data_IF_781830959837
#
_entry.id   IF_781830959837
#
_cell.length_a   1.000
_cell.length_b   1.000
_cell.length_c   1.000
_cell.angle_alpha   90.00
_cell.angle_beta   90.00
_cell.angle_gamma   90.00
#
_symmetry.space_group_name_H-M   'P 1'
#
loop_
_entity.id
_entity.type
_entity.pdbx_description
1 polymer ?
#
# COMPACT_ATOMS: atom_id res chain seq x y z
N UNK A 1 4.63 -12.92 -22.39
CA UNK A 1 5.21 -12.38 -21.57
C UNK A 1 4.11 -12.37 -19.87
N UNK A 2 4.81 -13.13 -19.13
CA UNK A 2 4.25 -13.94 -17.78
C UNK A 2 3.06 -12.79 -17.12
N UNK A 3 1.79 -13.31 -17.03
CA UNK A 3 1.23 -12.89 -15.82
C UNK A 3 2.18 -12.30 -14.60
N UNK A 4 3.26 -12.43 -13.75
CA UNK A 4 4.25 -12.34 -12.63
C UNK A 4 4.53 -10.90 -13.02
N UNK A 5 5.31 -10.77 -14.05
CA UNK A 5 6.18 -9.58 -14.36
C UNK A 5 4.69 -8.22 -14.54
N UNK A 6 3.55 -8.72 -14.70
CA UNK A 6 2.61 -6.98 -14.54
C UNK A 6 2.48 -6.81 -13.02
N UNK A 7 2.20 -8.30 -12.19
CA UNK A 7 2.04 -8.15 -11.01
C UNK A 7 3.51 -7.38 -10.01
N UNK A 8 4.55 -7.73 -10.61
CA UNK A 8 6.08 -7.31 -10.02
C UNK A 8 5.67 -5.82 -10.33
N UNK A 9 5.54 -5.36 -10.97
CA UNK A 9 5.75 -4.02 -11.77
C UNK A 9 4.95 -2.73 -10.89
N UNK A 10 3.43 -3.77 -11.08
CA UNK A 10 2.23 -2.69 -10.26
C UNK A 10 2.75 -2.80 -8.76
N UNK A 11 3.35 -3.83 -7.56
CA UNK A 11 4.35 -3.64 -6.87
C UNK A 11 5.45 -2.58 -6.85
N UNK A 12 6.01 -2.63 -7.70
CA UNK A 12 7.23 -1.32 -7.84
C UNK A 12 6.53 0.18 -7.67
N UNK A 13 5.80 -0.02 -9.04
CA UNK A 13 5.16 1.47 -9.35
C UNK A 13 4.00 1.97 -8.08
N UNK A 14 3.69 0.94 -7.18
CA UNK A 14 2.93 1.19 -6.01
C UNK A 14 4.00 1.88 -4.86
N UNK A 15 4.93 1.40 -4.68
CA UNK A 15 6.34 1.57 -3.95
C UNK A 15 6.77 2.94 -3.98
N UNK A 16 6.98 3.28 -5.17
CA UNK A 16 7.26 4.28 -5.88
C UNK A 16 6.35 5.58 -5.38
N UNK A 17 5.38 5.51 -5.57
CA UNK A 17 4.41 6.17 -5.47
C UNK A 17 3.80 6.57 -4.04
N UNK A 18 4.08 5.55 -3.17
CA UNK A 18 3.81 5.37 -1.67
C UNK A 18 5.10 5.99 -1.21
N UNK A 19 6.12 6.00 -1.45
CA UNK A 19 7.26 6.84 -0.85
C UNK A 19 7.50 8.14 -1.20
N UNK A 20 7.05 8.44 -2.47
CA UNK A 20 6.46 9.87 -2.89
C UNK A 20 5.74 10.49 -2.00
N UNK A 21 4.38 10.00 -1.94
CA UNK A 21 3.79 10.82 -1.58
C UNK A 21 4.30 10.82 0.27
N UNK A 22 5.05 10.19 1.21
CA UNK A 22 5.16 10.19 2.13
C UNK A 22 6.01 11.61 2.40
N UNK A 23 7.11 11.71 1.41
CA UNK A 23 8.01 12.74 1.39
C UNK A 23 6.99 13.55 0.74
N UNK A 24 6.33 13.82 0.31
CA UNK A 24 5.54 15.08 -0.21
C UNK A 24 4.77 15.75 0.84
N UNK A 25 4.06 14.66 1.79
CA UNK A 25 3.15 15.05 2.93
C UNK A 25 4.62 15.77 4.14
N UNK A 26 5.98 14.82 4.18
CA UNK A 26 6.67 15.19 5.19
C UNK A 26 7.25 16.70 4.35
N UNK A 27 7.23 16.97 3.32
CA UNK A 27 7.60 18.25 3.20
C UNK A 27 6.24 19.12 3.53
N UNK A 28 5.52 19.06 3.12
CA UNK A 28 4.24 19.92 3.62
C UNK A 28 3.97 20.48 4.93
N UNK A 29 3.93 19.20 5.67
CA UNK A 29 3.91 19.63 7.43
C UNK A 29 5.41 19.76 8.09
N UNK A 30 6.30 19.72 7.60
CA UNK A 30 7.66 19.59 8.40
C UNK A 30 8.33 20.67 7.72
N UNK A 31 8.01 21.21 6.59
CA UNK A 31 8.84 21.73 5.52
C UNK A 31 10.24 21.58 5.25
N UNK A 32 11.21 20.46 5.38
CA UNK A 32 12.61 19.74 5.00
C UNK A 32 12.36 17.92 4.52
N UNK A 33 12.80 18.23 3.16
CA UNK A 33 13.16 17.12 2.45
C UNK A 33 13.95 16.03 3.19
N UNK A 34 14.93 16.46 4.07
CA UNK A 34 15.87 15.61 4.77
C UNK A 34 15.10 14.72 5.60
N UNK A 35 14.17 15.57 6.04
CA UNK A 35 13.03 14.61 7.35
C UNK A 35 12.37 13.95 6.79
N UNK A 36 11.63 14.60 5.87
CA UNK A 36 10.78 13.51 4.49
C UNK A 36 11.17 12.31 4.25
N UNK A 37 12.76 12.32 4.04
CA UNK A 37 13.28 11.18 3.65
C UNK A 37 13.75 10.17 4.99
N UNK A 38 14.24 10.51 5.79
CA UNK A 38 14.40 10.19 7.16
C UNK A 38 12.77 9.17 7.60
N UNK A 39 11.94 9.85 7.55
CA UNK A 39 10.48 9.12 7.54
C UNK A 39 10.28 7.81 6.54
N UNK A 40 10.75 8.51 5.66
CA UNK A 40 9.76 7.60 4.22
C UNK A 40 11.24 6.12 4.61
N UNK A 41 12.05 6.47 5.23
CA UNK A 41 12.77 4.89 5.37
C UNK A 41 12.47 4.38 6.44
N UNK A 42 12.54 5.37 7.71
CA UNK A 42 11.66 4.42 8.76
C UNK A 42 10.52 3.96 8.39
N UNK A 43 9.36 4.77 7.80
CA UNK A 43 8.16 3.80 7.66
C UNK A 43 8.53 2.47 7.00
N UNK A 44 9.26 2.33 6.08
CA UNK A 44 9.47 1.19 5.41
C UNK A 44 9.69 0.09 6.42
N UNK A 45 10.65 0.49 6.78
CA UNK A 45 11.50 -0.63 8.16
C UNK A 45 10.47 -0.98 9.00
N UNK A 46 10.05 0.31 9.52
CA UNK A 46 8.56 -0.13 10.37
C UNK A 46 7.89 -0.87 10.43
N UNK A 47 7.07 -0.69 9.38
CA UNK A 47 5.98 -1.13 8.26
C UNK A 47 6.64 -2.72 8.03
N UNK A 48 7.37 -3.07 7.59
CA UNK A 48 7.86 -4.37 7.17
C UNK A 48 7.95 -5.11 8.85
N UNK A 49 8.93 -4.92 9.82
CA UNK A 49 8.63 -5.11 11.23
C UNK A 49 7.52 -5.83 11.73
N UNK A 50 6.82 -4.68 11.99
CA UNK A 50 5.26 -4.46 12.10
C UNK A 50 4.42 -5.65 11.23
N UNK A 51 4.46 -5.94 10.30
CA UNK A 51 3.90 -6.27 9.06
C UNK A 51 4.68 -8.16 9.75
N UNK A 52 5.73 -8.56 10.08
CA UNK A 52 5.83 -9.42 10.38
C UNK A 52 5.69 -10.05 11.89
N UNK A 53 5.32 -8.78 12.54
CA UNK A 53 5.05 -9.91 13.93
C UNK A 53 3.30 -9.80 14.05
N UNK A 54 2.64 -8.84 13.00
CA UNK A 54 1.30 -9.09 13.25
C UNK A 54 1.24 -10.45 12.47
N UNK A 55 1.73 -10.39 11.02
CA UNK A 55 1.29 -12.08 10.57
C UNK A 55 1.74 -12.99 11.67
N UNK A 56 2.53 -13.10 12.40
CA UNK A 56 3.15 -14.20 13.60
C UNK A 56 1.96 -14.46 14.79
N UNK A 57 1.30 -13.00 15.15
CA UNK A 57 0.26 -13.18 15.95
C UNK A 57 -0.64 -14.00 15.30
N UNK A 58 -1.49 -12.90 13.79
CA UNK A 58 -2.45 -14.01 13.28
C UNK A 58 -2.38 -15.71 12.78
N UNK A 59 -0.72 -16.10 12.70
CA UNK A 59 -0.70 -17.36 12.46
C UNK A 59 -0.97 -18.25 13.68
N UNK A 60 -0.74 -17.75 15.13
CA UNK A 60 -1.33 -18.11 16.59
C UNK A 60 -2.53 -18.08 16.68
N UNK A 61 -3.40 -17.33 16.14
CA UNK A 61 -4.89 -17.42 16.52
C UNK A 61 -5.64 -18.76 16.13
N UNK A 62 -6.93 -18.80 16.40
CA UNK A 62 -7.75 -19.73 16.62
C UNK A 62 -9.15 -19.79 15.32
N UNK A 63 -8.99 -18.40 14.91
CA UNK A 63 -10.20 -18.15 13.60
C UNK A 63 -9.83 -18.95 12.31
N UNK A 64 -10.61 -20.09 12.26
CA UNK A 64 -10.35 -20.95 10.99
C UNK A 64 -11.10 -20.42 10.30
N UNK A 65 -12.38 -19.77 9.84
CA UNK A 65 -13.00 -19.54 9.10
C UNK A 65 -12.68 -18.25 8.43
N UNK A 66 -11.94 -18.62 7.12
CA UNK A 66 -10.96 -17.93 5.78
C UNK A 66 -11.64 -16.28 5.91
N UNK A 67 -12.95 -16.06 5.53
CA UNK A 67 -13.69 -14.68 5.39
C UNK A 67 -13.56 -13.82 6.48
N UNK A 68 -14.05 -14.32 7.94
CA UNK A 68 -14.14 -13.45 8.41
C UNK A 68 -12.17 -13.46 9.00
N UNK A 69 -11.44 -14.38 9.06
CA UNK A 69 -10.46 -13.87 9.15
C UNK A 69 -9.46 -12.67 8.30
N UNK A 70 -9.42 -13.00 6.96
CA UNK A 70 -8.95 -11.55 6.49
C UNK A 70 -10.07 -10.70 6.54
N UNK A 71 -10.64 -10.43 7.15
CA UNK A 71 -11.68 -8.68 7.40
C UNK A 71 -11.11 -8.49 8.21
N UNK A 72 -10.72 -9.22 9.54
CA UNK A 72 -10.00 -8.82 10.90
C UNK A 72 -8.29 -8.52 10.65
N UNK A 73 -7.81 -9.45 9.61
CA UNK A 73 -6.24 -8.71 9.26
C UNK A 73 -6.60 -7.74 8.91
N UNK A 74 -7.05 -7.40 8.21
CA UNK A 74 -6.86 -6.06 7.64
C UNK A 74 -7.42 -4.67 7.99
N UNK A 75 -8.65 -5.08 8.97
CA UNK A 75 -9.06 -4.42 10.10
C UNK A 75 -7.60 -4.12 11.31
N UNK A 76 -7.17 -4.93 11.79
CA UNK A 76 -6.13 -4.61 12.54
C UNK A 76 -5.09 -4.34 12.13
N UNK A 77 -4.71 -4.72 10.46
CA UNK A 77 -3.47 -4.42 10.10
C UNK A 77 -3.40 -2.63 9.80
N UNK A 78 -4.57 -2.46 9.48
CA UNK A 78 -4.76 -0.78 9.27
C UNK A 78 -4.62 0.40 10.38
N UNK A 79 -5.19 -0.84 11.64
CA UNK A 79 -5.23 -0.25 13.03
C UNK A 79 -3.77 0.11 13.68
N UNK A 80 -3.17 -0.95 12.84
CA UNK A 80 -1.27 -0.94 13.54
C UNK A 80 -0.95 0.17 12.45
N UNK A 81 -0.95 0.18 11.58
CA UNK A 81 0.08 1.00 10.26
C UNK A 81 -0.81 2.68 10.38
N UNK A 82 -1.79 2.81 10.66
CA UNK A 82 -1.90 4.14 11.43
C UNK A 82 -1.49 4.75 12.39
N UNK A 83 -1.64 3.89 13.50
CA UNK A 83 -0.77 4.11 14.64
C UNK A 83 0.84 4.47 14.50
N UNK A 84 1.33 3.41 13.73
CA UNK A 84 2.56 3.58 13.51
C UNK A 84 3.08 5.00 12.62
N UNK A 85 2.31 5.46 11.94
CA UNK A 85 2.25 6.57 11.12
C UNK A 85 2.14 8.00 11.99
N UNK A 86 1.10 7.82 12.94
CA UNK A 86 0.92 9.13 13.90
C UNK A 86 2.06 8.81 15.05
N UNK A 87 2.70 7.72 15.04
CA UNK A 87 3.79 7.69 16.89
C UNK A 87 4.92 7.84 15.74
N UNK A 88 5.42 7.82 14.12
CA UNK A 88 6.50 8.80 13.41
C UNK A 88 6.41 10.32 13.27
N UNK A 89 5.26 10.65 12.43
CA UNK A 89 4.71 12.06 12.82
C UNK A 89 4.68 12.90 13.94
N UNK A 90 4.46 12.52 15.47
CA UNK A 90 5.07 12.37 17.17
C UNK A 90 6.53 12.38 16.82
N UNK A 91 7.44 11.84 16.83
CA UNK A 91 8.49 11.44 17.12
C UNK A 91 9.57 12.70 16.54
N UNK A 92 9.30 12.79 14.95
CA UNK A 92 9.77 13.60 14.35
C UNK A 92 9.68 14.94 14.55
N UNK A 93 8.83 15.70 15.10
CA UNK A 93 7.95 16.81 14.97
C UNK A 93 7.68 17.41 16.22
N UNK A 94 7.80 16.31 17.61
CA UNK A 94 7.57 16.81 18.94
C UNK A 94 6.53 17.42 18.94
N UNK A 95 5.25 16.99 18.51
CA UNK A 95 3.95 17.33 18.62
C UNK A 95 2.80 16.59 17.78
N UNK A 96 1.90 16.54 18.39
CA UNK A 96 0.67 15.37 18.64
C UNK A 96 -0.30 15.35 17.75
N UNK A 97 -0.40 16.90 17.34
CA UNK A 97 -1.32 17.30 16.33
C UNK A 97 -0.71 17.15 15.01
N UNK A 98 0.61 17.69 15.06
CA UNK A 98 1.02 17.01 13.61
C UNK A 98 1.25 15.64 13.06
N UNK A 99 1.63 15.04 14.67
CA UNK A 99 1.78 13.19 14.06
C UNK A 99 0.34 13.18 13.66
N UNK A 100 -1.14 13.26 14.01
CA UNK A 100 -2.23 13.09 13.86
C UNK A 100 -2.87 13.39 12.31
N UNK A 101 -2.50 14.72 12.26
CA UNK A 101 -3.00 15.41 10.59
C UNK A 101 -2.00 14.67 9.93
N UNK A 102 -0.77 14.37 10.01
CA UNK A 102 0.00 13.36 9.33
C UNK A 102 -0.70 11.87 9.35
N UNK A 103 -1.17 11.35 10.02
CA UNK A 103 -1.41 10.09 9.77
C UNK A 103 -2.63 9.99 9.42
N UNK A 104 -3.55 10.63 9.71
CA UNK A 104 -5.12 10.92 9.33
C UNK A 104 -4.73 11.31 7.10
N UNK A 105 -4.14 12.54 7.16
CA UNK A 105 -4.37 12.49 5.46
C UNK A 105 -3.23 11.39 4.98
N UNK A 106 -1.85 10.59 4.80
CA UNK A 106 -1.43 9.41 4.57
C UNK A 106 -2.41 8.54 4.06
N UNK A 107 -3.65 8.25 5.32
CA UNK A 107 -4.38 7.36 5.40
C UNK A 107 -5.11 7.32 3.99
N UNK A 108 -5.33 8.68 3.86
CA UNK A 108 -6.73 9.15 2.83
C UNK A 108 -6.13 9.30 1.43
N UNK A 109 -4.41 9.94 1.32
CA UNK A 109 -3.99 10.05 0.58
C UNK A 109 -3.71 8.54 -0.33
N UNK A 110 -3.14 7.89 0.24
CA UNK A 110 -3.05 6.63 0.17
C UNK A 110 -3.95 5.76 -0.26
N UNK A 111 -5.06 5.98 0.22
CA UNK A 111 -6.69 5.10 -0.75
C UNK A 111 -6.54 5.66 -2.14
N UNK A 112 -6.98 7.19 -2.07
CA UNK A 112 -6.76 7.99 -2.85
C UNK A 112 -5.90 7.37 -4.46
N UNK A 113 -4.78 7.69 -3.89
CA UNK A 113 -3.67 7.39 -5.29
C UNK A 113 -3.35 5.40 -5.49
N UNK A 114 -4.01 4.85 -4.45
CA UNK A 114 -4.32 3.31 -4.81
C UNK A 114 -5.12 3.22 -6.29
N UNK A 115 -6.66 4.19 -5.71
CA UNK A 115 -7.76 4.01 -6.55
C UNK A 115 -6.92 3.95 -7.63
N UNK A 116 -6.56 5.80 -8.01
CA UNK A 116 -5.76 6.32 -9.53
C UNK A 116 -4.67 4.95 -9.80
N UNK A 117 -4.01 4.34 -9.13
CA UNK A 117 -2.90 3.75 -9.57
C UNK A 117 -3.77 2.49 -10.22
N UNK A 118 -4.70 2.11 -9.58
CA UNK A 118 -5.30 0.46 -10.17
C UNK A 118 -5.92 0.61 -11.25
N UNK A 119 -7.23 2.29 -11.39
CA UNK A 119 -7.19 2.76 -12.93
C UNK A 119 -6.44 2.69 -13.87
N UNK A 120 -5.40 3.59 -13.53
CA UNK A 120 -4.10 3.42 -14.46
C UNK A 120 -3.68 2.59 -15.17
N UNK A 121 -3.73 1.23 -14.47
CA UNK A 121 -3.18 0.11 -14.67
C UNK A 121 -3.80 -0.58 -15.17
N UNK A 122 -5.44 -0.32 -15.32
CA UNK A 122 -6.66 -1.05 -16.17
C UNK A 122 -6.90 -0.31 -17.15
N UNK A 123 -6.42 0.66 -17.32
CA UNK A 123 -6.70 1.00 -19.00
C UNK A 123 -5.19 0.34 -19.85
N UNK A 124 -4.07 -0.15 -19.31
CA UNK A 124 -2.87 -0.27 -19.97
C UNK A 124 -3.12 -2.02 -19.65
N UNK A 125 -3.03 -2.02 -21.38
CA UNK A 125 -2.75 -3.90 -21.76
C UNK A 125 -1.74 -4.53 -21.67
N UNK A 126 -0.76 -4.26 -21.28
CA UNK A 126 0.21 -5.20 -20.75
C UNK A 126 0.07 -6.41 -20.10
N UNK A 127 0.64 -7.45 -20.74
CA UNK A 127 0.48 -8.89 -19.84
C UNK A 127 -1.22 -9.39 -19.84
N UNK A 128 -2.08 -8.58 -20.87
CA UNK A 128 -3.17 -9.50 -20.74
C UNK A 128 -3.39 -9.91 -21.81
N UNK A 129 -2.57 -10.27 -22.87
CA UNK A 129 -2.41 -10.88 -24.28
C UNK A 129 -2.88 -12.29 -24.00
N UNK A 130 -2.54 -13.12 -23.26
CA UNK A 130 -3.46 -14.06 -22.74
C UNK A 130 -4.73 -14.22 -23.15
N UNK A 131 -5.47 -13.77 -22.40
CA UNK A 131 -7.50 -13.89 -22.08
C UNK A 131 -7.70 -13.19 -23.48
N UNK A 132 -6.77 -12.09 -24.04
CA UNK A 132 -8.30 -11.34 -24.74
C UNK A 132 -7.89 -12.43 -26.70
N UNK A 133 -6.47 -13.57 -26.26
CA UNK A 133 -6.31 -14.07 -28.06
C UNK A 133 -7.55 -15.56 -27.60
N UNK A 134 -7.42 -16.04 -26.18
CA UNK A 134 -8.58 -17.00 -26.08
C UNK A 134 -10.02 -16.40 -26.58
N UNK A 135 -10.34 -15.44 -26.43
CA UNK A 135 -11.75 -14.82 -26.70
C UNK A 135 -12.16 -14.25 -27.99
N UNK A 136 -11.11 -14.01 -28.85
CA UNK A 136 -10.72 -14.21 -30.31
C UNK A 136 -10.75 -15.73 -30.98
N UNK A 137 -10.20 -16.19 -30.55
CA UNK A 137 -9.65 -17.71 -31.10
C UNK A 137 -11.42 -18.29 -30.66
N UNK A 138 -12.03 -18.05 -29.62
CA UNK A 138 -13.13 -19.15 -29.58
C UNK A 138 -14.15 -18.51 -30.01
N UNK A 139 -14.44 -16.97 -30.29
CA UNK A 139 -15.59 -16.45 -31.56
C UNK A 139 -15.11 -16.91 -32.56
N UNK A 140 -13.27 -17.05 -33.23
CA UNK A 140 -13.44 -17.95 -34.47
C UNK A 140 -13.33 -19.02 -34.88
N UNK A 141 -13.46 -20.14 -33.73
CA UNK A 141 -13.95 -21.26 -33.79
C UNK A 141 -15.37 -21.25 -33.82
N UNK A 142 -16.37 -20.64 -33.63
CA UNK A 142 -17.67 -20.65 -33.04
C UNK A 142 -18.55 -20.57 -35.30
N UNK A 143 -17.46 -20.02 -35.55
CA UNK A 143 -18.02 -19.69 -37.24
C UNK A 143 -17.50 -20.71 -38.06
#
# INVERSE_FOLDING_TARGET
MNLNSRHLLKAITWRIIGTMDTLVLAYIFIGSIRIGFMISIVEILTKTLLYFYHEKFWFKSTVIKSRKRHMYKTFSWRFIATCDTIFLGFIFTSNFVIGFKFGGLELLTKMFLYYIHERVWYRISFGLDKHRRIKTNSRLKSK
#
